data_IF_234461337326
#
_entry.id   IF_234461337326
#
_cell.length_a   1.000
_cell.length_b   1.000
_cell.length_c   1.000
_cell.angle_alpha   90.00
_cell.angle_beta   90.00
_cell.angle_gamma   90.00
#
_symmetry.space_group_name_H-M   'P 1'
#
loop_
_entity.id
_entity.type
_entity.pdbx_description
1 polymer ?
#
# COMPACT_ATOMS: atom_id res chain seq x y z
N UNK A 1 13.71 13.94 -31.57
CA UNK A 1 13.79 14.13 -30.87
C UNK A 1 13.15 13.54 -29.85
N UNK A 2 13.40 13.40 -29.86
CA UNK A 2 13.41 13.30 -28.95
C UNK A 2 12.48 12.78 -28.09
N UNK A 3 12.35 12.67 -28.16
CA UNK A 3 11.99 12.80 -27.42
C UNK A 3 11.19 12.41 -26.72
N UNK A 4 11.51 12.45 -26.87
CA UNK A 4 10.96 12.07 -25.77
C UNK A 4 9.98 11.47 -25.37
N UNK A 5 10.70 11.42 -25.62
CA UNK A 5 10.02 10.82 -24.29
C UNK A 5 9.56 10.94 -23.79
N UNK A 6 9.57 11.00 -24.12
CA UNK A 6 9.65 11.29 -23.39
C UNK A 6 9.24 10.80 -22.29
N UNK A 7 10.05 10.71 -23.64
CA UNK A 7 9.15 9.99 -23.19
C UNK A 7 8.86 10.12 -21.29
N UNK A 8 8.10 10.85 -21.58
CA UNK A 8 7.44 10.81 -20.17
C UNK A 8 6.51 9.76 -19.46
N UNK A 9 6.93 9.60 -18.29
CA UNK A 9 6.30 8.33 -17.89
C UNK A 9 4.73 8.80 -17.39
N UNK A 10 4.30 8.19 -16.94
CA UNK A 10 2.37 8.22 -16.89
C UNK A 10 2.54 8.73 -15.07
N UNK A 11 1.50 9.43 -14.61
CA UNK A 11 0.91 9.35 -13.22
C UNK A 11 0.04 8.80 -13.39
N UNK A 12 -0.22 8.06 -12.35
CA UNK A 12 -1.24 6.94 -12.26
C UNK A 12 -1.59 7.02 -10.82
N UNK A 13 -3.06 7.07 -10.42
CA UNK A 13 -3.51 6.81 -8.91
C UNK A 13 -4.28 5.75 -8.64
N UNK A 14 -3.88 4.28 -7.70
CA UNK A 14 -4.53 3.84 -7.18
C UNK A 14 -5.39 3.76 -5.98
N UNK A 15 -6.75 3.62 -5.83
CA UNK A 15 -7.22 4.20 -4.68
C UNK A 15 -7.06 2.60 -3.76
N UNK A 16 -8.57 2.23 -2.78
CA UNK A 16 -7.90 1.60 -1.84
C UNK A 16 -8.34 0.02 -2.37
N UNK A 17 -7.41 -1.23 -1.53
CA UNK A 17 -6.80 -2.11 -1.70
C UNK A 17 -7.19 -3.18 -1.24
N UNK A 18 -7.44 -2.85 -0.12
CA UNK A 18 -8.16 -3.35 1.05
C UNK A 18 -8.10 -5.43 0.72
N UNK A 19 -6.69 -5.54 0.86
CA UNK A 19 -6.22 -7.04 0.97
C UNK A 19 -6.90 -7.58 -0.44
N UNK A 20 -6.99 -7.04 -1.50
CA UNK A 20 -7.79 -7.97 -3.27
C UNK A 20 -6.62 -8.10 -3.56
N UNK A 21 -5.86 -9.22 -3.60
CA UNK A 21 -4.18 -8.88 -4.37
C UNK A 21 -4.63 -9.23 -6.06
N UNK A 22 -5.67 -10.49 -6.14
CA UNK A 22 -5.93 -10.41 -7.30
C UNK A 22 -6.49 -9.66 -8.11
N UNK A 23 -6.78 -8.29 -7.50
CA UNK A 23 -7.80 -7.03 -8.42
C UNK A 23 -6.38 -6.62 -8.43
N UNK A 24 -5.53 -6.18 -7.34
CA UNK A 24 -4.40 -5.20 -8.05
C UNK A 24 -3.47 -5.95 -9.17
N UNK A 25 -3.10 -7.04 -8.89
CA UNK A 25 -2.60 -7.89 -9.81
C UNK A 25 -3.26 -7.54 -11.50
N UNK A 26 -4.34 -7.73 -11.32
CA UNK A 26 -5.37 -7.38 -13.00
C UNK A 26 -5.14 -6.50 -12.95
N UNK A 27 -4.69 -5.21 -12.19
CA UNK A 27 -4.70 -3.61 -12.60
C UNK A 27 -3.43 -3.34 -12.75
N UNK A 28 -2.06 -4.22 -11.94
CA UNK A 28 -1.03 -3.66 -12.61
C UNK A 28 -0.39 -4.42 -13.77
N UNK A 29 -1.11 -5.54 -14.02
CA UNK A 29 -0.93 -6.32 -15.89
C UNK A 29 -1.61 -5.22 -16.76
N UNK A 30 -2.65 -4.71 -16.54
CA UNK A 30 -3.30 -3.75 -17.26
C UNK A 30 -2.45 -2.20 -17.60
N UNK A 31 -2.32 -1.52 -16.57
CA UNK A 31 -1.09 -0.97 -16.62
C UNK A 31 0.47 -1.17 -17.23
N UNK A 32 0.69 -2.38 -16.75
CA UNK A 32 2.06 -2.31 -17.64
C UNK A 32 3.44 -1.59 -16.99
N UNK A 33 2.97 -1.20 -15.43
CA UNK A 33 4.27 -0.10 -15.40
C UNK A 33 5.61 -0.22 -16.01
N UNK A 34 6.48 0.80 -16.38
CA UNK A 34 7.96 1.20 -16.42
C UNK A 34 8.89 1.67 -15.74
N UNK A 35 9.84 2.02 -15.85
CA UNK A 35 10.90 2.43 -14.86
C UNK A 35 10.34 4.43 -14.74
N UNK A 36 9.82 4.86 -15.32
CA UNK A 36 9.56 6.51 -15.68
C UNK A 36 8.24 6.18 -15.64
N UNK A 37 7.23 5.13 -15.05
CA UNK A 37 6.06 5.68 -14.27
C UNK A 37 5.76 6.18 -13.09
N UNK A 38 5.08 6.65 -12.41
CA UNK A 38 4.85 7.46 -11.05
C UNK A 38 3.34 6.49 -10.92
N UNK A 39 3.58 6.03 -9.87
CA UNK A 39 2.19 5.19 -9.04
C UNK A 39 2.37 5.56 -8.06
N UNK A 40 0.97 6.28 -7.38
CA UNK A 40 0.42 6.87 -6.57
C UNK A 40 -0.67 6.02 -6.11
N UNK A 41 -0.52 5.18 -4.96
CA UNK A 41 -1.34 4.80 -4.15
C UNK A 41 -1.66 5.53 -3.04
N UNK A 42 -3.43 4.85 -2.89
CA UNK A 42 -3.70 6.16 -1.99
C UNK A 42 -4.21 5.76 -0.76
N UNK A 43 -3.27 4.45 0.01
CA UNK A 43 -3.77 4.02 0.94
C UNK A 43 -4.43 2.82 1.00
N UNK A 44 -5.10 2.56 2.49
CA UNK A 44 -5.88 1.54 2.66
C UNK A 44 -5.75 -0.24 1.54
N UNK A 45 -4.59 -0.47 1.85
CA UNK A 45 -3.82 -1.53 1.04
C UNK A 45 -4.19 -2.99 1.91
N UNK A 46 -4.89 -2.83 3.61
CA UNK A 46 -4.97 -3.92 4.52
C UNK A 46 -6.20 -3.92 5.24
N UNK A 47 -6.79 -5.00 5.73
CA UNK A 47 -7.76 -5.22 5.89
C UNK A 47 -8.88 -5.47 5.35
N UNK A 48 -10.20 -6.47 5.91
CA UNK A 48 -10.81 -6.68 5.55
C UNK A 48 -10.92 -8.11 4.75
N UNK A 49 -10.17 -7.48 3.56
CA UNK A 49 -9.53 -9.13 2.26
C UNK A 49 -8.82 -10.16 2.46
N UNK A 50 -9.04 -10.73 2.20
CA UNK A 50 -8.33 -11.76 2.12
C UNK A 50 -6.66 -12.41 2.26
N UNK A 51 -6.05 -11.09 1.20
CA UNK A 51 -4.71 -11.17 1.10
C UNK A 51 -3.77 -10.09 1.38
N UNK A 52 -3.78 -9.44 2.54
CA UNK A 52 -3.35 -8.21 2.53
C UNK A 52 -1.90 -8.65 2.72
N UNK A 53 -1.00 -9.33 3.13
CA UNK A 53 0.25 -9.85 3.09
C UNK A 53 0.80 -9.97 2.04
N UNK A 54 -0.21 -10.47 0.66
CA UNK A 54 0.50 -10.54 -1.10
C UNK A 54 0.32 -8.86 -1.05
N UNK A 55 -0.44 -8.48 -0.94
CA UNK A 55 -0.72 -6.80 -1.48
C UNK A 55 0.60 -6.15 -0.85
N UNK A 56 0.63 -6.24 0.31
CA UNK A 56 2.26 -5.31 0.45
C UNK A 56 3.24 -5.99 -0.07
N UNK A 57 3.27 -7.16 -0.48
CA UNK A 57 4.57 -7.64 -1.36
C UNK A 57 4.87 -7.01 -2.56
N UNK A 58 3.40 -7.03 -3.41
CA UNK A 58 2.95 -6.63 -4.35
C UNK A 58 3.44 -5.38 -4.73
N UNK A 59 3.35 -4.52 -3.78
CA UNK A 59 3.40 -2.78 -3.73
C UNK A 59 5.18 -2.99 -3.36
N UNK A 60 5.80 -4.25 -2.77
CA UNK A 60 7.19 -3.71 -2.53
C UNK A 60 7.86 -4.24 -3.64
N UNK A 61 7.59 -4.89 -4.56
CA UNK A 61 7.73 -5.63 -5.49
C UNK A 61 7.54 -4.32 -7.02
N UNK A 62 6.22 -3.54 -6.98
CA UNK A 62 6.22 -2.75 -7.77
C UNK A 62 7.29 -1.30 -7.27
N UNK A 63 7.34 -0.78 -6.70
CA UNK A 63 8.71 -0.28 -6.27
C UNK A 63 9.81 0.05 -6.62
N UNK A 64 10.29 -1.66 -6.95
CA UNK A 64 11.35 -1.93 -7.76
C UNK A 64 11.36 -1.72 -9.23
N UNK A 65 9.83 -1.41 -9.96
CA UNK A 65 9.58 -1.62 -11.37
C UNK A 65 9.14 0.27 -11.61
N UNK A 66 9.35 0.60 -10.91
CA UNK A 66 8.97 2.15 -11.54
C UNK A 66 8.88 3.19 -10.05
N UNK A 67 8.04 4.26 -10.12
CA UNK A 67 8.00 5.21 -8.82
C UNK A 67 7.37 4.95 -8.20
N UNK A 68 7.00 4.37 -7.31
CA UNK A 68 5.77 4.37 -6.28
C UNK A 68 5.75 4.87 -5.32
N UNK A 69 4.83 5.88 -4.89
CA UNK A 69 4.42 6.59 -3.78
C UNK A 69 3.20 6.27 -3.29
N UNK A 70 3.72 5.88 -1.61
CA UNK A 70 2.72 5.17 -0.80
C UNK A 70 2.22 6.06 -0.17
N UNK A 71 0.40 6.66 0.35
CA UNK A 71 0.08 7.46 0.88
C UNK A 71 -0.46 6.75 1.86
N UNK A 72 -0.48 6.83 3.56
CA UNK A 72 -0.79 6.29 4.61
C UNK A 72 -2.40 6.48 4.71
N UNK A 73 -2.87 5.00 4.45
CA UNK A 73 -4.42 5.35 4.97
C UNK A 73 -4.71 5.14 6.39
N UNK A 74 -6.23 5.07 6.95
CA UNK A 74 -6.12 5.19 8.46
C UNK A 74 -5.77 3.74 8.78
N UNK A 75 -6.38 2.87 8.06
CA UNK A 75 -6.02 1.22 8.19
C UNK A 75 -4.88 0.51 8.86
N UNK A 76 -3.94 1.33 7.72
CA UNK A 76 -2.27 1.43 7.97
C UNK A 76 -1.73 2.10 9.30
N UNK A 77 -2.40 3.48 9.58
CA UNK A 77 -2.06 3.94 10.54
C UNK A 77 -2.46 2.86 12.36
N UNK A 78 -3.86 2.60 12.31
CA UNK A 78 -4.33 1.44 12.87
C UNK A 78 -2.92 0.59 13.51
N UNK A 79 -2.57 -0.10 12.04
CA UNK A 79 -1.71 -1.14 11.81
C UNK A 79 -0.38 -0.96 12.80
N UNK A 80 0.05 0.32 12.42
CA UNK A 80 0.88 1.06 13.20
C UNK A 80 1.10 1.44 14.56
N UNK A 81 -0.03 1.72 14.83
CA UNK A 81 -0.20 2.25 16.36
C UNK A 81 -0.45 0.37 17.03
N UNK A 82 -0.75 -0.81 16.42
CA UNK A 82 -0.92 -1.90 17.07
C UNK A 82 0.53 -2.48 17.97
N UNK A 83 1.48 -2.03 17.12
CA UNK A 83 2.82 -2.55 17.66
C UNK A 83 3.35 -1.66 19.25
N UNK A 84 2.46 -1.18 19.56
CA UNK A 84 3.14 -0.74 21.15
C UNK A 84 2.05 -0.79 22.12
N UNK A 85 0.55 -0.89 21.96
CA UNK A 85 -0.34 -0.56 22.25
C UNK A 85 -1.58 -1.92 21.88
N UNK A 86 -1.60 -2.50 23.00
CA UNK A 86 -2.79 -3.55 23.39
C UNK A 86 -3.85 -2.98 22.85
N UNK A 87 -4.38 -2.03 23.40
CA UNK A 87 -5.98 -1.33 23.35
C UNK A 87 -5.94 -1.51 21.72
N UNK A 88 -4.89 -0.22 20.99
CA UNK A 88 -4.43 0.06 19.75
C UNK A 88 -5.12 -1.58 18.82
N UNK A 89 -4.12 -2.42 19.22
CA UNK A 89 -4.08 -3.50 18.38
C UNK A 89 -5.90 -4.44 18.41
N UNK A 90 -6.45 -4.37 19.63
CA UNK A 90 -7.88 -4.64 19.27
C UNK A 90 -8.44 -3.73 18.96
N UNK A 91 -8.69 -2.69 18.31
CA UNK A 91 -9.56 -1.49 17.71
C UNK A 91 -9.39 -1.96 15.96
N UNK A 92 -7.79 -2.05 16.24
CA UNK A 92 -7.33 -2.46 14.88
C UNK A 92 -7.78 -3.81 14.28
N UNK A 93 -7.50 -4.73 15.00
CA UNK A 93 -8.36 -6.20 14.69
C UNK A 93 -9.81 -6.02 14.54
N UNK A 94 -10.62 -5.20 15.24
CA UNK A 94 -12.03 -4.84 15.28
C UNK A 94 -12.47 -4.36 13.39
N UNK A 95 -11.44 -3.64 12.96
CA UNK A 95 -11.77 -2.75 11.70
C UNK A 95 -10.72 -3.41 10.79
N UNK A 96 -10.85 -4.69 10.75
CA UNK A 96 -10.49 -5.71 9.97
C UNK A 96 -9.13 -6.58 9.97
N UNK A 97 -8.60 -5.67 10.66
CA UNK A 97 -7.42 -6.28 11.23
C UNK A 97 -6.75 -7.62 11.40
N UNK A 98 -7.49 -8.64 11.71
CA UNK A 98 -7.79 -10.23 11.75
C UNK A 98 -7.33 -10.77 10.47
N UNK A 99 -8.07 -9.99 9.13
CA UNK A 99 -8.13 -10.26 8.29
C UNK A 99 -6.55 -10.21 7.55
N UNK A 100 -6.43 -9.35 8.14
CA UNK A 100 -5.06 -8.76 7.67
C UNK A 100 -3.60 -10.21 8.38
N UNK A 101 -3.75 -10.08 9.70
CA UNK A 101 -2.91 -11.37 10.58
C UNK A 101 -3.06 -12.55 9.45
N UNK A 102 -4.27 -13.57 9.62
CA UNK A 102 -4.79 -14.37 8.96
C UNK A 102 -4.23 -14.92 7.51
N UNK A 103 -3.91 -13.71 6.98
CA UNK A 103 -3.43 -13.42 5.41
C UNK A 103 -2.10 -14.25 5.34
N UNK A 104 -0.82 -13.78 6.66
CA UNK A 104 0.49 -14.80 6.96
C UNK A 104 0.19 -16.26 6.74
N UNK A 105 0.85 -16.93 6.62
CA UNK A 105 0.34 -18.77 6.80
C UNK A 105 0.76 -19.09 8.56
N UNK A 106 1.08 -17.59 9.41
CA UNK A 106 0.78 -18.40 10.91
C UNK A 106 0.52 -17.10 11.59
N UNK A 107 -0.80 -18.10 12.25
CA UNK A 107 -1.62 -17.15 12.90
C UNK A 107 -1.14 -16.91 14.18
N UNK A 108 0.16 -16.13 13.99
CA UNK A 108 0.85 -15.92 15.64
C UNK A 108 1.00 -14.64 15.96
N UNK A 109 -0.14 -13.81 15.47
CA UNK A 109 0.21 -12.45 15.62
C UNK A 109 0.92 -11.26 15.21
N UNK A 110 1.05 -10.23 15.92
CA UNK A 110 1.57 -9.35 15.15
C UNK A 110 3.58 -9.35 15.24
N UNK A 111 3.43 -10.29 15.94
CA UNK A 111 5.20 -10.94 16.01
C UNK A 111 5.54 -11.33 14.74
N UNK A 112 4.79 -12.15 13.79
CA UNK A 112 5.58 -12.55 12.78
C UNK A 112 5.53 -12.03 11.75
N UNK A 113 5.23 -10.53 11.29
CA UNK A 113 4.91 -10.19 10.19
C UNK A 113 6.18 -9.48 9.76
N UNK A 114 6.63 -10.06 8.81
CA UNK A 114 7.83 -9.78 8.14
C UNK A 114 8.15 -8.38 8.14
N UNK A 115 9.53 -8.54 8.56
CA UNK A 115 9.96 -6.57 8.47
C UNK A 115 10.23 -5.63 7.47
N UNK A 116 10.11 -6.06 6.26
CA UNK A 116 9.74 -5.61 5.08
C UNK A 116 8.18 -5.03 5.02
N UNK A 117 7.69 -6.16 5.73
CA UNK A 117 6.08 -5.28 5.23
C UNK A 117 5.99 -3.75 6.52
N UNK A 118 6.51 -3.57 7.72
CA UNK A 118 6.82 -2.91 8.46
C UNK A 118 7.20 -1.94 7.81
N UNK A 119 8.50 -1.78 7.20
CA UNK A 119 9.28 -0.99 6.79
C UNK A 119 8.70 -0.09 5.71
N UNK A 120 7.67 -1.15 4.55
CA UNK A 120 6.73 -0.42 3.70
C UNK A 120 5.76 0.43 4.53
N UNK A 121 5.02 0.33 5.16
CA UNK A 121 4.20 1.36 6.21
C UNK A 121 4.72 1.99 6.87
N UNK A 122 5.74 2.03 7.30
CA UNK A 122 6.48 3.59 8.29
C UNK A 122 6.89 4.03 6.67
N UNK A 123 7.19 3.55 5.43
CA UNK A 123 7.62 4.23 4.58
C UNK A 123 6.49 5.54 3.78
N UNK A 124 5.49 5.17 4.23
CA UNK A 124 3.99 5.60 3.54
C UNK A 124 4.08 7.23 3.99
N UNK A 125 4.00 8.03 2.90
CA UNK A 125 3.55 9.15 3.26
C UNK A 125 1.92 9.56 3.84
N UNK A 126 2.27 11.18 4.38
CA UNK A 126 0.69 11.31 4.54
C UNK A 126 0.22 12.12 3.55
N UNK A 127 0.94 12.77 2.74
CA UNK A 127 0.38 13.46 0.90
C UNK A 127 1.13 13.14 0.42
N UNK A 128 1.06 13.64 -1.22
CA UNK A 128 1.95 13.71 -2.42
C UNK A 128 1.47 15.06 -2.83
N UNK A 129 2.46 15.93 -3.66
CA UNK A 129 1.88 16.68 -4.05
C UNK A 129 2.89 17.10 -5.40
N UNK A 130 2.34 17.72 -6.45
CA UNK A 130 3.01 17.96 -7.57
C UNK A 130 2.61 19.35 -8.16
N UNK A 131 2.40 19.78 -9.37
CA UNK A 131 2.29 20.58 -9.33
C UNK A 131 1.01 21.05 -9.67
N UNK A 132 0.67 19.96 -10.63
CA UNK A 132 -1.07 20.10 -10.66
C UNK A 132 -1.99 19.06 -9.31
N UNK A 133 -1.54 18.19 -8.88
CA UNK A 133 -1.96 17.38 -8.00
C UNK A 133 -1.69 17.47 -6.73
N UNK A 134 -2.70 17.03 -5.61
CA UNK A 134 -2.37 16.81 -4.47
C UNK A 134 -3.07 15.30 -4.25
N UNK A 135 -2.56 14.24 -3.44
CA UNK A 135 -2.66 13.46 -3.34
C UNK A 135 -3.10 12.97 -1.79
N UNK A 136 -4.19 12.73 -1.08
CA UNK A 136 -4.12 12.05 0.02
C UNK A 136 -5.33 10.82 0.17
N UNK A 137 -4.98 10.19 1.33
CA UNK A 137 -5.93 9.39 1.54
C UNK A 137 -7.29 9.67 2.08
N UNK A 138 -7.86 10.75 2.75
CA UNK A 138 -9.09 11.48 3.62
C UNK A 138 -8.44 12.76 3.19
N UNK A 139 -8.79 13.29 4.19
CA UNK A 139 -8.65 15.14 4.48
C UNK A 139 -7.68 15.37 4.51
N UNK A 140 -7.43 16.93 3.95
CA UNK A 140 -5.72 16.78 3.95
C UNK A 140 -5.66 18.17 4.37
#
# INVERSE_FOLDING_TARGET
>A
MAKENSASGRLIAIGDIHGHAAALESILDAIDPGPDDTIVTLGDYINRGPDSGQVLDLLIDLSRRCQLIPILGNHEEMMLDSRDDPHAELRWKSQGGDATLASYEQDAGIGHIPQDHWNFLLSCRPYHETDKFVFTHANY
#
